data_IF_539920182625
#
_entry.id   IF_539920182625
#
_cell.length_a   1.000
_cell.length_b   1.000
_cell.length_c   1.000
_cell.angle_alpha   90.00
_cell.angle_beta   90.00
_cell.angle_gamma   90.00
#
_symmetry.space_group_name_H-M   'P 1'
#
loop_
_entity.id
_entity.type
_entity.pdbx_description
1 polymer ?
#
# COMPACT_ATOMS: atom_id res chain seq x y z
N UNK A 1 -2.21 -12.36 -16.84
CA UNK A 1 -2.51 -11.48 -15.05
C UNK A 1 -3.49 -11.05 -15.79
N UNK A 2 -4.69 -10.55 -15.59
CA UNK A 2 -5.52 -9.14 -15.53
C UNK A 2 -6.25 -8.98 -14.82
N UNK A 3 -6.00 -7.52 -13.71
CA UNK A 3 -6.67 -6.98 -12.77
C UNK A 3 -7.40 -6.20 -13.51
N UNK A 4 -8.74 -5.79 -12.40
CA UNK A 4 -9.92 -4.97 -12.39
C UNK A 4 -9.99 -3.88 -11.42
N UNK A 5 -10.95 -2.93 -11.46
CA UNK A 5 -11.20 -2.28 -10.60
C UNK A 5 -12.36 -2.86 -9.89
N UNK A 6 -13.07 -3.08 -8.66
CA UNK A 6 -14.14 -3.09 -8.34
C UNK A 6 -15.08 -2.27 -9.26
N UNK A 7 -16.58 -3.14 -9.49
CA UNK A 7 -17.84 -2.47 -10.35
C UNK A 7 -18.36 -1.24 -9.64
N UNK A 8 -18.89 -0.14 -10.46
CA UNK A 8 -19.39 0.90 -9.85
C UNK A 8 -20.89 0.75 -9.81
N UNK A 9 -21.29 0.08 -9.60
CA UNK A 9 -22.56 -0.70 -9.58
C UNK A 9 -22.56 -1.51 -8.04
N UNK A 10 -21.11 -2.06 -8.00
CA UNK A 10 -21.37 -3.13 -6.87
C UNK A 10 -21.01 -2.58 -5.90
N UNK A 11 -19.92 -1.14 -5.95
CA UNK A 11 -19.76 -0.09 -5.31
C UNK A 11 -20.15 0.67 -4.45
N UNK A 12 -21.31 1.27 -5.68
CA UNK A 12 -22.69 1.89 -5.19
C UNK A 12 -23.66 1.09 -4.41
N UNK A 13 -24.02 -0.64 -4.64
CA UNK A 13 -25.33 -1.01 -3.37
C UNK A 13 -23.97 -0.88 -2.36
N UNK A 14 -23.20 -1.76 -2.20
CA UNK A 14 -22.70 -1.93 -1.07
C UNK A 14 -22.51 -0.72 -0.36
N UNK A 15 -22.78 0.61 -0.55
CA UNK A 15 -22.55 1.98 0.30
C UNK A 15 -23.90 1.94 0.31
N UNK A 16 -25.05 1.84 -0.31
CA UNK A 16 -26.32 2.02 0.10
C UNK A 16 -26.62 0.97 1.11
N UNK A 17 -26.48 0.05 1.00
CA UNK A 17 -26.71 -1.05 1.80
C UNK A 17 -25.97 -0.52 3.80
N UNK A 18 -24.79 -0.30 3.41
CA UNK A 18 -24.35 0.38 4.44
C UNK A 18 -24.78 1.98 4.90
N UNK A 19 -25.11 2.39 3.79
CA UNK A 19 -26.06 3.60 4.70
C UNK A 19 -27.27 3.94 5.71
N UNK A 20 -27.80 2.41 5.41
CA UNK A 20 -29.25 1.93 5.75
C UNK A 20 -28.77 2.04 7.63
N UNK A 21 -27.77 1.06 7.65
CA UNK A 21 -27.44 1.16 9.06
C UNK A 21 -26.23 1.63 9.52
N UNK A 22 -25.89 2.93 9.10
CA UNK A 22 -24.62 3.68 9.74
C UNK A 22 -24.52 5.18 8.56
N UNK A 23 -24.31 6.10 9.61
CA UNK A 23 -24.41 7.54 9.18
C UNK A 23 -23.66 7.78 8.06
N UNK A 24 -22.16 7.50 8.10
CA UNK A 24 -21.01 8.13 7.18
C UNK A 24 -20.37 6.95 7.50
N UNK A 25 -19.22 6.84 5.92
CA UNK A 25 -18.44 5.29 5.59
C UNK A 25 -17.27 5.81 5.03
N UNK A 26 -16.32 5.50 5.91
CA UNK A 26 -14.79 5.75 5.53
C UNK A 26 -14.00 4.78 4.50
N UNK A 27 -13.96 4.83 3.39
CA UNK A 27 -13.75 3.93 2.35
C UNK A 27 -11.96 4.51 1.61
N UNK A 28 -11.19 3.08 2.29
CA UNK A 28 -9.86 3.17 2.26
C UNK A 28 -9.16 2.75 0.70
N UNK A 29 -9.52 2.54 -0.50
CA UNK A 29 -9.30 2.24 -1.60
C UNK A 29 -7.64 1.91 -1.53
N UNK A 30 -6.82 0.88 -2.39
CA UNK A 30 -5.37 0.97 -2.56
C UNK A 30 -4.97 2.42 -3.25
N UNK A 31 -3.79 2.91 -2.78
CA UNK A 31 -3.19 3.74 -3.77
C UNK A 31 -3.85 4.11 -5.25
N UNK A 32 -3.76 4.96 -5.58
CA UNK A 32 -4.65 5.63 -6.56
C UNK A 32 -3.59 5.78 -7.97
N UNK A 33 -2.46 5.41 -7.41
CA UNK A 33 -1.41 5.16 -8.80
C UNK A 33 -1.33 4.07 -8.94
N UNK A 34 -1.42 2.87 -7.89
CA UNK A 34 -1.25 1.48 -8.67
C UNK A 34 -2.71 1.03 -9.15
N UNK A 35 -4.27 1.54 -8.65
CA UNK A 35 -5.31 0.73 -9.58
C UNK A 35 -6.20 2.45 -9.45
N UNK A 36 -7.20 2.53 -10.29
CA UNK A 36 -8.49 3.32 -10.93
C UNK A 36 -9.29 3.38 -9.80
N UNK A 37 -9.05 1.98 -8.15
CA UNK A 37 -10.57 2.14 -7.62
C UNK A 37 -10.69 3.89 -6.53
N UNK A 38 -9.56 4.47 -6.21
CA UNK A 38 -9.83 5.45 -6.10
C UNK A 38 -10.60 6.32 -6.89
N UNK A 39 -10.06 6.83 -8.13
CA UNK A 39 -11.20 7.33 -9.02
C UNK A 39 -12.82 7.06 -9.23
N UNK A 40 -12.59 5.76 -9.20
CA UNK A 40 -14.23 5.08 -9.15
C UNK A 40 -14.92 5.40 -8.12
N UNK A 41 -14.04 5.62 -6.85
CA UNK A 41 -14.92 5.55 -5.92
C UNK A 41 -15.30 7.37 -5.08
N UNK A 42 -14.49 7.84 -5.91
CA UNK A 42 -14.93 8.79 -5.85
C UNK A 42 -16.31 9.94 -6.63
N UNK A 43 -16.12 8.95 -7.95
CA UNK A 43 -17.12 9.29 -8.97
C UNK A 43 -18.60 8.90 -8.34
N UNK A 44 -18.53 7.83 -7.38
CA UNK A 44 -19.55 7.08 -6.94
C UNK A 44 -19.89 7.82 -5.65
N UNK A 45 -19.27 8.54 -4.66
CA UNK A 45 -19.23 8.94 -3.55
C UNK A 45 -19.96 10.40 -3.62
N UNK A 46 -19.47 11.10 -4.78
CA UNK A 46 -20.05 12.07 -5.30
C UNK A 46 -22.02 12.11 -5.23
N UNK A 47 -22.14 11.11 -5.27
CA UNK A 47 -24.15 10.43 -5.41
C UNK A 47 -24.36 9.88 -4.14
N UNK A 48 -23.51 10.11 -3.34
CA UNK A 48 -23.93 9.57 -1.68
C UNK A 48 -23.94 10.81 -0.78
N UNK A 49 -24.56 12.06 -0.83
CA UNK A 49 -24.65 13.02 -0.14
C UNK A 49 -23.43 13.51 0.85
N UNK A 50 -22.47 13.18 0.54
CA UNK A 50 -21.47 13.33 2.10
C UNK A 50 -21.28 12.74 2.56
N UNK A 51 -22.05 11.88 2.75
CA UNK A 51 -21.74 10.54 3.68
C UNK A 51 -20.89 9.51 3.53
N UNK A 52 -20.55 9.36 2.31
CA UNK A 52 -18.87 8.25 1.75
C UNK A 52 -17.99 9.11 1.80
N UNK A 53 -17.09 9.08 2.26
CA UNK A 53 -15.52 9.51 1.87
C UNK A 53 -14.29 8.35 1.85
N UNK A 54 -13.94 9.35 0.93
CA UNK A 54 -12.71 8.07 0.18
C UNK A 54 -11.36 8.91 0.52
N UNK A 55 -10.46 8.08 0.64
CA UNK A 55 -8.92 8.62 1.14
C UNK A 55 -8.18 7.72 0.21
N UNK A 56 -7.30 8.48 -0.34
CA UNK A 56 -6.55 8.10 -0.88
C UNK A 56 -4.68 7.99 -0.08
N UNK A 57 -4.86 6.81 0.86
CA UNK A 57 -3.90 7.30 1.80
C UNK A 57 -2.61 6.54 1.38
N UNK A 58 -2.77 6.24 -0.20
CA UNK A 58 -1.31 5.95 -0.91
C UNK A 58 -0.90 4.40 -0.42
N UNK A 59 -1.33 3.94 0.33
CA UNK A 59 -1.06 2.38 0.80
C UNK A 59 -1.33 1.21 -0.01
N UNK A 60 -0.89 0.19 0.30
CA UNK A 60 -1.57 -1.20 -0.08
C UNK A 60 -0.78 -2.27 0.50
N UNK A 61 -1.71 -3.32 0.32
CA UNK A 61 -1.35 -4.81 1.19
C UNK A 61 -1.43 -4.46 2.83
N UNK A 62 -0.42 -4.82 3.42
CA UNK A 62 -0.55 -5.01 5.05
C UNK A 62 -0.06 -3.68 5.49
N UNK A 63 0.42 -2.72 4.72
CA UNK A 63 0.23 -1.49 5.40
C UNK A 63 -1.30 -0.55 5.05
N UNK A 64 -1.74 -1.18 3.81
CA UNK A 64 -3.61 -0.82 3.69
C UNK A 64 -4.05 -1.19 4.79
N UNK A 65 -3.85 -2.22 5.30
CA UNK A 65 -4.32 -3.41 6.40
C UNK A 65 -4.20 -2.36 7.99
N UNK A 66 -3.18 -1.79 7.89
CA UNK A 66 -3.29 -1.15 8.98
C UNK A 66 -4.00 -0.01 8.99
N UNK A 67 -3.72 0.85 7.74
CA UNK A 67 -4.48 2.10 7.69
C UNK A 67 -5.83 1.54 8.24
N UNK A 68 -6.58 0.43 8.02
CA UNK A 68 -7.95 0.59 8.11
C UNK A 68 -8.02 0.12 9.49
N UNK A 69 -6.97 -0.83 10.43
CA UNK A 69 -7.24 -0.81 11.56
C UNK A 69 -6.63 0.94 12.51
N UNK A 70 -5.89 1.37 11.99
CA UNK A 70 -6.34 2.43 12.70
C UNK A 70 -6.94 3.43 12.51
N UNK A 71 -8.22 3.69 11.10
CA UNK A 71 -8.85 4.13 11.46
C UNK A 71 -10.16 3.39 12.04
N UNK A 72 -9.92 2.86 12.33
CA UNK A 72 -11.10 1.85 13.68
C UNK A 72 -10.94 2.01 14.65
N UNK A 73 -9.54 2.32 15.31
CA UNK A 73 -9.25 2.57 16.46
C UNK A 73 -9.34 4.37 16.59
N UNK A 74 -9.18 4.82 16.16
CA UNK A 74 -9.60 6.35 15.95
C UNK A 74 -11.10 6.60 16.01
N UNK A 75 -11.91 6.33 15.34
CA UNK A 75 -12.94 6.02 15.06
C UNK A 75 -13.90 5.57 16.85
N UNK A 76 -13.43 4.05 17.44
CA UNK A 76 -13.35 3.82 18.43
C UNK A 76 -13.24 5.33 19.89
N UNK A 77 -12.49 5.92 19.05
CA UNK A 77 -11.67 6.66 20.48
C UNK A 77 -12.81 8.31 19.91
N UNK A 78 -14.02 8.20 19.05
CA UNK A 78 -14.53 8.93 18.88
C UNK A 78 -14.67 10.12 18.09
N UNK A 79 -13.73 9.94 16.79
CA UNK A 79 -13.13 10.84 15.74
C UNK A 79 -14.32 10.59 15.10
N UNK A 80 -14.52 11.26 14.44
CA UNK A 80 -15.55 11.42 13.55
C UNK A 80 -14.35 11.10 11.72
N UNK A 81 -15.91 11.05 11.06
CA UNK A 81 -15.26 10.33 9.71
C UNK A 81 -14.23 11.34 9.04
N UNK A 82 -14.47 12.59 8.54
CA UNK A 82 -13.75 13.49 8.39
C UNK A 82 -12.68 14.09 9.25
N UNK A 83 -12.24 13.70 10.53
CA UNK A 83 -10.80 13.83 11.20
C UNK A 83 -10.06 12.56 10.58
N UNK A 84 -10.69 11.21 10.63
CA UNK A 84 -10.41 10.07 10.31
C UNK A 84 -9.33 10.26 9.26
N UNK A 85 -10.32 10.70 8.07
CA UNK A 85 -9.99 11.19 6.53
C UNK A 85 -8.62 11.74 6.99
N UNK A 86 -8.82 12.81 7.39
CA UNK A 86 -7.18 13.93 7.70
C UNK A 86 -6.30 13.20 8.21
N UNK A 87 -6.36 12.35 9.16
CA UNK A 87 -5.41 11.39 9.51
C UNK A 87 -4.75 10.46 8.76
N UNK A 88 -5.72 9.84 8.40
CA UNK A 88 -4.91 8.91 6.79
C UNK A 88 -4.52 9.44 6.11
N UNK A 89 -5.19 10.62 5.51
CA UNK A 89 -4.04 11.43 4.93
C UNK A 89 -3.03 11.79 4.82
N UNK A 90 -2.60 12.19 6.22
CA UNK A 90 -1.09 12.82 7.34
C UNK A 90 -0.40 12.13 6.84
N UNK A 91 -0.68 10.73 7.56
CA UNK A 91 -0.31 9.76 7.74
C UNK A 91 0.28 8.40 6.53
N UNK A 92 0.13 9.50 5.82
CA UNK A 92 0.07 8.41 4.02
C UNK A 92 1.93 7.90 4.14
N UNK A 93 2.56 8.89 4.73
CA UNK A 93 4.16 8.24 4.29
C UNK A 93 4.52 8.08 5.15
N UNK A 94 4.29 7.36 6.53
CA UNK A 94 4.06 6.72 7.61
C UNK A 94 4.49 5.25 7.28
N UNK A 95 4.71 4.92 6.24
CA UNK A 95 5.07 3.57 5.86
C UNK A 95 5.83 3.34 5.17
N UNK A 96 6.84 2.45 4.79
CA UNK A 96 7.39 1.66 3.77
C UNK A 96 7.34 0.70 3.27
N UNK A 97 7.34 0.10 1.71
CA UNK A 97 7.42 -1.06 1.60
C UNK A 97 8.60 -1.42 0.87
N UNK A 98 9.45 -2.42 1.14
CA UNK A 98 10.59 -3.13 0.45
C UNK A 98 10.43 -4.18 -0.72
N UNK A 99 10.52 -4.43 -1.90
CA UNK A 99 10.25 -5.68 -1.95
C UNK A 99 11.63 -5.94 -3.31
N UNK A 100 11.09 -7.29 -3.44
CA UNK A 100 12.16 -7.60 -4.75
C UNK A 100 11.60 -8.50 -5.37
N UNK A 101 11.66 -9.24 -6.80
CA UNK A 101 10.56 -9.92 -7.65
C UNK A 101 11.78 -10.58 -8.13
N UNK A 102 11.17 -11.48 -8.93
CA UNK A 102 11.89 -12.33 -9.99
C UNK A 102 12.24 -12.02 -10.96
N UNK A 103 11.20 -11.42 -11.69
CA UNK A 103 11.27 -10.98 -13.02
C UNK A 103 10.33 -9.46 -13.26
N UNK A 104 10.85 -8.23 -13.92
CA UNK A 104 10.07 -6.77 -13.64
C UNK A 104 9.03 -6.71 -14.89
N UNK A 105 9.15 -7.93 -16.24
CA UNK A 105 8.31 -7.92 -17.09
C UNK A 105 6.83 -7.57 -17.06
N UNK A 106 5.95 -8.64 -16.02
CA UNK A 106 4.50 -8.35 -15.55
C UNK A 106 4.46 -6.89 -14.85
N UNK A 107 5.25 -6.71 -14.09
CA UNK A 107 5.25 -4.91 -13.58
C UNK A 107 5.32 -3.88 -14.84
N UNK A 108 6.07 -4.03 -15.43
CA UNK A 108 6.50 -3.12 -16.63
C UNK A 108 5.11 -3.20 -17.35
N UNK A 109 4.55 -4.86 -17.19
CA UNK A 109 3.59 -4.45 -18.90
C UNK A 109 1.89 -4.13 -18.31
N UNK A 110 2.15 -4.01 -16.49
CA UNK A 110 0.93 -3.87 -15.93
C UNK A 110 1.03 -2.00 -15.33
N UNK A 111 1.73 -0.99 -15.92
CA UNK A 111 2.01 0.34 -15.67
C UNK A 111 2.51 0.82 -14.32
N UNK A 112 2.15 -0.34 -13.76
CA UNK A 112 2.08 0.94 -11.76
C UNK A 112 3.58 0.65 -11.30
N UNK A 113 4.90 1.24 -12.14
CA UNK A 113 6.01 1.38 -11.45
C UNK A 113 6.33 2.80 -12.41
N UNK A 114 7.25 3.21 -12.00
CA UNK A 114 7.59 4.59 -11.85
C UNK A 114 8.42 4.16 -13.02
N UNK A 115 8.70 5.28 -14.54
CA UNK A 115 10.22 5.25 -15.38
C UNK A 115 11.30 4.92 -14.61
N UNK A 116 11.63 5.27 -13.43
CA UNK A 116 12.86 5.09 -13.26
C UNK A 116 13.10 3.47 -12.81
N UNK A 117 11.76 2.62 -12.13
CA UNK A 117 12.13 1.24 -12.26
C UNK A 117 11.89 0.34 -13.25
N UNK A 118 10.86 1.14 -14.50
CA UNK A 118 10.66 0.83 -15.66
C UNK A 118 12.12 0.10 -16.75
N UNK A 119 13.11 1.48 -16.22
CA UNK A 119 14.60 1.46 -16.66
C UNK A 119 15.40 -0.11 -16.44
N UNK A 120 14.91 0.07 -14.65
CA UNK A 120 16.11 -0.92 -14.24
C UNK A 120 15.61 -2.60 -14.88
N UNK A 121 14.20 -2.43 -15.76
CA UNK A 121 13.92 -4.21 -15.93
C UNK A 121 14.30 -4.33 -17.34
N UNK A 122 14.63 -3.69 -18.02
CA UNK A 122 15.99 -3.97 -18.60
C UNK A 122 17.17 -4.50 -18.82
N UNK A 123 17.74 -4.66 -17.45
CA UNK A 123 18.91 -5.42 -17.09
C UNK A 123 18.80 -6.74 -17.05
N UNK A 124 19.83 -7.88 -17.61
CA UNK A 124 19.84 -8.92 -17.35
C UNK A 124 20.51 -9.49 -16.18
N UNK A 125 19.97 -9.82 -15.88
CA UNK A 125 21.11 -10.93 -13.97
C UNK A 125 21.34 -9.99 -12.60
N UNK A 126 20.50 -8.73 -13.29
CA UNK A 126 19.85 -8.47 -11.64
C UNK A 126 18.65 -8.63 -10.88
N UNK A 127 18.92 -8.41 -9.34
CA UNK A 127 17.46 -8.35 -8.36
C UNK A 127 17.68 -6.86 -8.15
N UNK A 128 16.00 -6.33 -8.82
CA UNK A 128 15.77 -4.87 -8.58
C UNK A 128 15.40 -5.04 -7.12
N UNK A 129 15.20 -4.05 -6.08
CA UNK A 129 14.87 -3.78 -4.83
C UNK A 129 13.81 -2.51 -4.82
N UNK A 130 12.64 -2.43 -5.75
CA UNK A 130 11.57 -1.82 -5.18
C UNK A 130 11.08 -1.19 -4.12
N UNK A 131 10.82 0.23 -3.89
CA UNK A 131 10.06 0.36 -2.90
C UNK A 131 8.36 1.08 -3.30
N UNK A 132 7.40 1.17 -2.15
CA UNK A 132 6.43 2.02 -2.44
C UNK A 132 6.39 2.79 -0.98
N UNK A 133 6.53 3.98 -1.24
CA UNK A 133 6.65 5.12 -0.45
C UNK A 133 5.86 6.38 -0.79
N UNK A 134 4.38 6.54 -1.58
CA UNK A 134 3.87 7.05 -1.99
C UNK A 134 2.94 6.39 -3.29
N UNK A 135 2.57 6.91 -4.43
CA UNK A 135 1.68 6.45 -5.16
C UNK A 135 1.88 5.19 -6.06
N UNK A 136 3.08 4.47 -6.32
CA UNK A 136 3.61 3.84 -7.41
C UNK A 136 4.85 3.11 -6.64
N UNK A 137 5.23 1.77 -7.36
CA UNK A 137 6.73 1.27 -7.32
C UNK A 137 7.32 1.72 -7.77
N UNK A 138 8.21 2.58 -7.20
CA UNK A 138 9.55 3.03 -7.55
C UNK A 138 11.29 2.12 -7.21
N UNK A 139 11.91 2.51 -7.66
CA UNK A 139 12.90 2.07 -8.23
C UNK A 139 13.70 2.61 -6.64
N UNK A 140 14.63 1.36 -6.00
CA UNK A 140 15.05 2.02 -4.86
C UNK A 140 16.34 1.33 -4.95
N UNK A 141 17.25 -0.01 -5.54
CA UNK A 141 17.95 -0.88 -5.53
C UNK A 141 18.77 -1.81 -6.81
N UNK A 142 19.47 -2.04 -6.64
CA UNK A 142 20.11 -3.01 -7.81
C UNK A 142 21.01 -3.92 -6.98
N UNK A 143 20.53 -4.93 -7.03
CA UNK A 143 21.61 -6.64 -6.22
C UNK A 143 21.97 -7.28 -7.36
N UNK A 144 23.33 -7.71 -7.12
CA UNK A 144 23.38 -9.15 -8.03
C UNK A 144 22.75 -10.35 -7.52
N UNK A 145 22.33 -10.53 -6.60
CA UNK A 145 21.49 -11.45 -5.76
C UNK A 145 20.60 -11.26 -4.82
N UNK A 146 19.66 -12.36 -4.91
CA UNK A 146 18.62 -12.37 -3.78
C UNK A 146 19.19 -12.15 -1.95
N UNK A 147 20.29 -12.87 -1.71
CA UNK A 147 21.27 -12.32 -0.84
C UNK A 147 21.10 -11.52 -0.33
N UNK A 148 21.96 -10.62 -1.33
CA UNK A 148 22.56 -9.45 -1.53
C UNK A 148 20.73 -7.89 -1.50
N UNK A 149 20.18 -8.45 -1.87
CA UNK A 149 18.37 -7.77 -2.02
C UNK A 149 17.99 -7.59 -0.49
N UNK A 150 17.79 -9.11 -0.02
CA UNK A 150 17.45 -9.25 1.51
C UNK A 150 18.52 -8.32 1.95
N UNK A 151 19.40 -8.08 2.10
CA UNK A 151 20.68 -7.27 3.10
C UNK A 151 20.14 -5.87 3.07
N UNK A 152 20.18 -5.14 1.58
CA UNK A 152 19.90 -3.50 1.17
C UNK A 152 18.56 -3.64 1.76
N UNK A 153 17.02 -4.26 1.78
CA UNK A 153 16.14 -4.46 2.15
C UNK A 153 16.15 -4.13 3.86
N UNK A 154 16.56 -4.83 4.64
CA UNK A 154 17.30 -4.97 5.86
C UNK A 154 17.80 -3.36 5.87
N UNK A 155 18.82 -2.97 5.70
CA UNK A 155 19.28 -1.51 5.70
C UNK A 155 18.22 -0.84 5.77
N UNK A 156 17.56 -0.99 4.45
CA UNK A 156 16.68 0.36 4.18
C UNK A 156 15.58 0.12 5.17
N UNK A 157 15.23 -0.84 5.82
CA UNK A 157 14.18 -0.94 6.31
C UNK A 157 14.87 -0.01 8.23
N UNK A 158 15.96 -0.68 8.56
CA UNK A 158 16.66 -0.19 9.83
C UNK A 158 16.87 1.09 9.82
N UNK A 159 17.18 1.84 8.58
CA UNK A 159 17.09 3.35 8.39
C UNK A 159 16.23 4.11 8.88
N UNK A 160 14.79 3.38 8.01
CA UNK A 160 13.56 4.53 7.93
C UNK A 160 13.35 4.25 9.45
N UNK A 161 12.78 3.25 10.42
CA UNK A 161 12.93 2.77 11.77
C UNK A 161 13.97 3.97 12.60
N UNK A 162 15.31 4.08 12.21
CA UNK A 162 15.50 5.11 13.05
C UNK A 162 15.45 6.55 13.16
N UNK A 163 15.39 6.98 11.07
CA UNK A 163 15.23 8.30 10.85
C UNK A 163 13.97 8.74 10.49
N UNK A 164 12.93 7.96 10.87
CA UNK A 164 11.58 8.21 10.19
C UNK A 164 10.59 8.08 10.80
N UNK A 165 10.65 6.83 11.52
CA UNK A 165 9.71 6.11 12.58
C UNK A 165 10.14 6.64 14.05
N UNK A 166 11.45 7.28 14.08
CA UNK A 166 12.02 7.56 16.07
C UNK A 166 11.93 6.33 16.50
N UNK A 167 12.59 4.93 16.09
CA UNK A 167 12.97 3.96 16.99
C UNK A 167 11.78 2.95 16.46
N UNK A 168 12.25 1.87 17.45
CA UNK A 168 11.48 0.48 17.29
C UNK A 168 9.86 0.72 17.67
N UNK A 169 9.53 1.81 18.87
CA UNK A 169 8.44 1.82 19.50
C UNK A 169 7.14 2.29 18.65
N UNK A 170 6.12 1.39 18.48
CA UNK A 170 5.27 1.61 17.86
C UNK A 170 5.04 1.19 16.20
N UNK A 171 6.09 0.73 15.80
CA UNK A 171 6.47 0.00 14.74
C UNK A 171 6.08 -0.99 14.40
N UNK A 172 5.85 -1.36 13.31
CA UNK A 172 4.82 -2.92 12.94
C UNK A 172 5.53 -3.54 11.86
N UNK A 173 6.52 -4.40 11.63
CA UNK A 173 6.70 -5.00 10.83
C UNK A 173 6.16 -5.95 9.86
N UNK A 174 5.98 -6.02 9.01
CA UNK A 174 5.73 -7.46 8.17
C UNK A 174 6.40 -8.43 7.24
N UNK A 175 6.37 -9.28 6.98
CA UNK A 175 7.04 -9.74 5.91
C UNK A 175 5.84 -10.49 4.79
N UNK A 176 5.58 -10.31 3.78
CA UNK A 176 4.96 -10.88 2.72
C UNK A 176 5.51 -11.45 1.99
N UNK A 177 4.81 -12.25 0.96
CA UNK A 177 5.18 -13.35 -0.07
C UNK A 177 4.21 -14.01 -0.80
N UNK A 178 4.41 -14.57 -2.31
CA UNK A 178 3.56 -15.23 -3.06
C UNK A 178 4.11 -16.42 -3.17
N UNK A 179 3.42 -17.10 -2.47
CA UNK A 179 3.65 -18.59 -2.44
C UNK A 179 5.43 -19.02 -2.35
N UNK A 180 6.01 -18.22 -1.13
CA UNK A 180 7.41 -18.53 -0.79
C UNK A 180 7.44 -18.55 0.45
N UNK A 181 6.71 -19.59 1.07
CA UNK A 181 6.41 -19.54 3.22
C UNK A 181 7.65 -19.93 3.35
N UNK A 182 8.24 -20.58 2.78
CA UNK A 182 10.08 -21.00 3.74
C UNK A 182 10.68 -20.34 3.34
N UNK A 183 11.10 -19.01 2.51
CA UNK A 183 11.88 -18.18 2.02
C UNK A 183 11.38 -16.73 2.91
N UNK A 184 10.09 -16.82 3.19
CA UNK A 184 9.71 -15.64 3.99
C UNK A 184 9.97 -16.14 5.57
N UNK A 185 9.65 -17.18 5.78
CA UNK A 185 10.08 -17.45 7.11
C UNK A 185 11.54 -17.44 7.54
N UNK A 186 12.57 -17.78 6.55
CA UNK A 186 13.78 -17.40 6.97
C UNK A 186 14.15 -15.98 6.83
N UNK A 187 13.56 -15.33 5.84
CA UNK A 187 13.57 -13.89 6.48
C UNK A 187 13.00 -13.05 7.42
N UNK A 188 11.86 -14.13 7.78
CA UNK A 188 11.46 -13.05 9.26
C UNK A 188 12.22 -13.18 10.25
N UNK A 189 13.00 -14.35 10.23
CA UNK A 189 13.91 -14.92 11.34
C UNK A 189 14.94 -13.92 11.20
N UNK A 190 15.18 -13.19 10.38
CA UNK A 190 16.58 -12.67 9.73
C UNK A 190 16.19 -11.31 10.37
N UNK A 191 15.29 -10.60 10.49
CA UNK A 191 15.23 -9.19 10.94
C UNK A 191 14.36 -8.84 12.09
#
# INVERSE_FOLDING_TARGET
>A
IVTSQPSIVDLGKRWAELLEAYDEVVYIPMSSGLSGSCETACQVAAHCNGRVHVVDNQRISVTQREAVLDALRWIGEGRTAAETCALLESTKLDASIYLMVDTMAYLHKSGRITPAAAAIGSVLKIKPVLQIQGEKLDAFSVAKSFKAAKRTMVKALSRDVRERFGGVDGVHLYVAHTNRDEDAQAFADEV
#
